data_IF_728014378009
#
_entry.id   IF_728014378009
#
_cell.length_a   1.000
_cell.length_b   1.000
_cell.length_c   1.000
_cell.angle_alpha   90.00
_cell.angle_beta   90.00
_cell.angle_gamma   90.00
#
_symmetry.space_group_name_H-M   'P 1'
#
loop_
_entity.id
_entity.type
_entity.pdbx_description
1 polymer ?
#
# COMPACT_ATOMS: atom_id res chain seq x y z
N UNK A 1 78.27 36.28 -35.18
CA UNK A 1 78.73 34.30 -35.17
C UNK A 1 77.49 33.37 -34.72
N UNK A 2 77.71 32.30 -34.39
CA UNK A 2 76.72 31.40 -34.53
C UNK A 2 76.01 31.65 -32.47
N UNK A 3 74.48 31.76 -32.21
CA UNK A 3 73.69 30.91 -33.57
C UNK A 3 72.35 30.30 -32.93
N UNK A 4 71.32 29.64 -33.02
CA UNK A 4 69.87 29.87 -33.31
C UNK A 4 69.79 28.33 -32.35
N UNK A 5 69.72 28.88 -30.96
CA UNK A 5 69.30 27.50 -30.07
C UNK A 5 67.58 27.16 -30.48
N UNK A 6 67.15 26.09 -31.10
CA UNK A 6 65.96 25.93 -31.31
C UNK A 6 64.77 25.14 -30.69
N UNK A 7 64.37 25.55 -29.25
CA UNK A 7 63.51 25.01 -28.41
C UNK A 7 62.43 23.93 -28.75
N UNK A 8 62.89 22.63 -28.69
CA UNK A 8 61.89 21.76 -29.28
C UNK A 8 60.87 21.78 -27.67
N UNK A 9 59.45 22.47 -28.12
CA UNK A 9 58.38 21.94 -27.53
C UNK A 9 57.97 20.84 -28.05
N UNK A 10 57.12 19.47 -27.16
CA UNK A 10 56.51 18.29 -28.03
C UNK A 10 54.98 18.92 -28.00
N UNK A 11 54.23 18.21 -29.12
CA UNK A 11 53.14 18.07 -29.09
C UNK A 11 52.15 17.70 -27.87
N UNK A 12 51.71 18.52 -26.96
CA UNK A 12 50.93 17.67 -25.96
C UNK A 12 49.74 17.60 -26.47
N UNK A 13 49.05 16.51 -26.69
CA UNK A 13 47.78 16.11 -27.05
C UNK A 13 46.95 16.34 -26.00
N UNK A 14 45.86 17.45 -26.76
CA UNK A 14 45.17 17.92 -25.96
C UNK A 14 44.01 16.84 -25.81
N UNK A 15 44.15 15.64 -25.62
CA UNK A 15 42.88 14.77 -25.30
C UNK A 15 41.88 15.53 -24.84
N UNK A 16 41.24 15.73 -25.85
CA UNK A 16 39.34 16.43 -25.47
C UNK A 16 38.80 15.74 -24.75
N UNK A 17 38.91 15.61 -23.23
CA UNK A 17 38.20 14.71 -22.18
C UNK A 17 36.83 15.35 -22.09
N UNK A 18 35.69 15.06 -23.28
CA UNK A 18 34.85 15.52 -23.07
C UNK A 18 34.09 14.45 -21.46
N UNK A 19 33.55 15.76 -20.78
CA UNK A 19 33.15 15.31 -19.58
C UNK A 19 31.84 14.86 -19.59
N UNK A 20 31.69 13.34 -19.65
CA UNK A 20 31.14 12.38 -20.10
C UNK A 20 29.65 12.20 -18.37
N UNK A 21 28.82 13.23 -19.05
CA UNK A 21 27.76 13.80 -18.03
C UNK A 21 27.10 12.57 -17.90
N UNK A 22 26.94 11.80 -16.64
CA UNK A 22 26.83 10.24 -16.40
C UNK A 22 25.36 10.65 -16.68
N UNK A 23 24.32 10.10 -17.11
CA UNK A 23 22.84 10.45 -17.09
C UNK A 23 22.43 9.13 -16.35
N UNK A 24 21.76 10.03 -15.31
CA UNK A 24 20.98 8.97 -14.47
C UNK A 24 19.64 8.78 -15.23
N UNK A 25 19.14 7.21 -15.04
CA UNK A 25 17.96 6.56 -15.25
C UNK A 25 17.67 6.24 -13.91
N UNK A 26 16.26 6.62 -13.60
CA UNK A 26 15.51 5.68 -12.27
C UNK A 26 14.37 5.11 -12.85
N UNK A 27 14.49 3.85 -12.20
CA UNK A 27 13.40 2.84 -13.01
C UNK A 27 12.52 2.60 -11.91
N UNK A 28 11.22 2.58 -12.25
CA UNK A 28 9.90 2.33 -10.80
C UNK A 28 9.14 1.48 -11.35
N UNK A 29 9.21 0.64 -10.54
CA UNK A 29 8.21 -0.72 -10.20
C UNK A 29 7.01 -0.19 -10.09
N UNK A 30 6.09 0.11 -10.42
CA UNK A 30 4.23 0.01 -9.67
C UNK A 30 3.96 -1.07 -9.72
N UNK A 31 4.06 -2.26 -10.72
CA UNK A 31 2.93 -3.24 -10.41
C UNK A 31 3.94 -4.21 -10.70
N UNK A 32 4.04 -6.30 -10.05
CA UNK A 32 4.80 -6.87 -11.20
C UNK A 32 3.68 -8.39 -10.44
N UNK A 33 3.21 -9.26 -11.86
CA UNK A 33 2.91 -10.34 -11.16
C UNK A 33 4.03 -11.86 -11.77
N UNK A 34 4.47 -12.52 -11.05
CA UNK A 34 4.85 -13.48 -11.48
C UNK A 34 4.21 -14.91 -10.50
N UNK A 35 4.79 -15.07 -9.86
CA UNK A 35 4.24 -16.39 -9.65
C UNK A 35 3.03 -16.82 -9.02
N UNK A 36 2.33 -17.64 -8.56
CA UNK A 36 0.72 -17.70 -8.35
C UNK A 36 0.78 -18.30 -6.99
N UNK A 37 -1.35 -18.77 -6.60
CA UNK A 37 -0.64 -19.35 -5.12
C UNK A 37 -0.24 -20.80 -4.59
N UNK A 38 -0.17 -21.43 -6.27
CA UNK A 38 0.30 -22.59 -6.20
C UNK A 38 1.83 -22.39 -5.81
N UNK A 39 2.51 -21.65 -6.63
CA UNK A 39 3.75 -21.24 -7.29
C UNK A 39 4.56 -21.05 -5.85
N UNK A 40 4.20 -20.37 -4.90
CA UNK A 40 4.67 -19.57 -3.74
C UNK A 40 4.32 -20.42 -2.60
N UNK A 41 3.78 -21.83 -2.75
CA UNK A 41 3.94 -22.26 -1.27
C UNK A 41 5.13 -22.90 -1.03
N UNK A 42 5.47 -22.79 0.35
CA UNK A 42 6.98 -22.81 0.90
C UNK A 42 7.87 -21.80 0.75
N UNK A 43 7.85 -20.84 -0.03
CA UNK A 43 8.48 -19.48 -0.21
C UNK A 43 7.70 -18.29 0.20
N UNK A 44 6.90 -18.82 0.96
CA UNK A 44 5.43 -16.89 1.29
C UNK A 44 6.23 -16.14 1.83
N UNK A 45 7.41 -15.80 2.58
CA UNK A 45 8.33 -15.15 2.96
C UNK A 45 9.19 -14.25 2.58
N UNK A 46 9.46 -15.25 1.45
CA UNK A 46 11.04 -15.08 0.71
C UNK A 46 10.73 -13.52 -0.47
N UNK A 47 11.77 -12.79 -0.53
CA UNK A 47 11.39 -11.65 -1.64
C UNK A 47 11.89 -11.84 -2.52
N UNK A 48 10.92 -11.14 -3.43
CA UNK A 48 11.66 -11.20 -5.27
C UNK A 48 12.57 -9.96 -5.13
N UNK A 49 13.89 -10.46 -5.83
CA UNK A 49 14.96 -9.44 -5.75
C UNK A 49 14.65 -9.64 -7.29
N UNK A 50 14.89 -7.74 -7.75
CA UNK A 50 14.98 -7.68 -9.29
C UNK A 50 16.49 -6.82 -8.99
N UNK A 51 17.12 -7.20 -10.22
CA UNK A 51 18.36 -6.62 -11.01
C UNK A 51 18.21 -6.03 -11.87
N UNK A 52 18.92 -5.06 -12.24
CA UNK A 52 18.92 -4.46 -13.29
C UNK A 52 20.30 -3.86 -14.01
N UNK A 53 20.15 -3.19 -15.28
CA UNK A 53 21.30 -3.43 -15.79
C UNK A 53 21.14 -2.39 -16.70
N UNK A 54 21.81 -0.81 -17.22
CA UNK A 54 21.72 0.00 -18.14
C UNK A 54 22.85 -0.40 -19.39
N UNK A 55 22.79 -0.49 -20.93
CA UNK A 55 24.27 -0.35 -21.49
C UNK A 55 24.08 0.04 -22.69
N UNK A 56 25.35 0.53 -23.53
CA UNK A 56 25.94 1.15 -24.38
C UNK A 56 25.83 0.26 -25.91
N UNK A 57 25.50 -1.31 -25.24
CA UNK A 57 25.46 -2.31 -26.70
C UNK A 57 24.40 -2.88 -26.33
N UNK A 58 24.10 -4.04 -27.19
CA UNK A 58 23.15 -5.08 -26.83
C UNK A 58 24.40 -6.08 -26.08
N UNK A 59 24.09 -6.89 -24.79
CA UNK A 59 24.28 -8.15 -24.34
C UNK A 59 23.80 -8.99 -23.94
N UNK A 60 24.07 -10.31 -24.27
CA UNK A 60 23.53 -11.18 -23.04
C UNK A 60 23.80 -11.79 -22.04
N UNK A 61 24.81 -11.10 -21.41
CA UNK A 61 25.39 -11.18 -20.19
C UNK A 61 25.63 -9.56 -19.72
N UNK A 62 24.77 -9.01 -19.01
CA UNK A 62 24.73 -7.50 -18.76
C UNK A 62 26.01 -7.57 -17.42
N UNK A 63 25.64 -8.25 -16.67
CA UNK A 63 26.20 -8.34 -15.29
C UNK A 63 27.83 -8.75 -15.29
N UNK A 64 28.43 -8.64 -16.66
CA UNK A 64 29.62 -9.11 -17.15
C UNK A 64 30.31 -8.30 -18.04
N UNK A 65 29.45 -7.57 -18.40
CA UNK A 65 29.70 -6.73 -19.73
C UNK A 65 30.07 -5.28 -19.48
N UNK A 66 31.05 -5.12 -19.89
CA UNK A 66 32.40 -3.60 -19.38
C UNK A 66 31.45 -2.28 -19.98
N UNK A 67 30.45 -2.67 -21.22
CA UNK A 67 29.17 -1.71 -21.82
C UNK A 67 28.61 -1.45 -20.60
N UNK A 68 28.22 -2.14 -19.47
CA UNK A 68 26.94 -1.98 -18.93
C UNK A 68 27.29 -1.80 -17.31
N UNK A 69 26.42 -0.73 -16.67
CA UNK A 69 26.10 -0.77 -15.14
C UNK A 69 24.61 -0.96 -15.18
N UNK A 70 25.20 -2.06 -13.55
CA UNK A 70 23.84 -2.67 -13.13
C UNK A 70 24.30 -2.47 -11.60
N UNK A 71 22.27 -2.34 -11.20
CA UNK A 71 22.04 -2.34 -9.76
C UNK A 71 21.30 -3.76 -9.40
N UNK A 72 22.03 -4.59 -8.54
CA UNK A 72 21.86 -6.19 -8.16
C UNK A 72 20.87 -5.93 -7.11
N UNK A 73 19.86 -7.28 -6.96
CA UNK A 73 19.36 -7.36 -5.63
C UNK A 73 18.50 -6.13 -5.18
N UNK A 74 17.73 -5.21 -6.03
CA UNK A 74 16.47 -4.44 -5.24
C UNK A 74 15.56 -5.64 -4.58
N UNK A 75 14.78 -5.30 -2.82
CA UNK A 75 14.23 -5.96 -2.63
C UNK A 75 13.10 -5.51 -3.52
N UNK A 76 11.61 -5.99 -3.73
CA UNK A 76 10.76 -6.61 -4.08
C UNK A 76 9.81 -6.80 -2.12
N UNK A 77 8.57 -7.55 -2.83
CA UNK A 77 7.44 -7.67 -1.53
C UNK A 77 7.81 -9.00 -1.72
N UNK A 78 7.61 -9.65 -0.21
CA UNK A 78 7.80 -11.13 -0.30
C UNK A 78 6.75 -11.85 -1.11
N UNK A 79 6.63 -13.24 -1.58
CA UNK A 79 5.97 -13.78 -2.52
C UNK A 79 4.58 -14.42 -1.96
N UNK A 80 4.18 -14.29 -0.71
CA UNK A 80 2.33 -13.54 -0.51
C UNK A 80 2.16 -12.49 -0.80
N UNK A 81 2.77 -11.40 -0.32
CA UNK A 81 2.32 -10.22 -1.00
C UNK A 81 2.62 -9.73 -2.14
N UNK A 82 2.32 -10.62 -2.80
CA UNK A 82 2.89 -10.22 -4.68
C UNK A 82 1.76 -10.99 -5.36
N UNK A 83 0.89 -12.42 -4.72
CA UNK A 83 -0.37 -12.49 -5.32
C UNK A 83 -1.31 -12.00 -4.89
N UNK A 84 -1.89 -12.24 -5.92
CA UNK A 84 -2.18 -12.11 -7.81
C UNK A 84 -0.94 -11.57 -8.02
N UNK A 85 -0.37 -10.53 -7.39
CA UNK A 85 0.38 -9.50 -8.39
C UNK A 85 0.82 -8.67 -6.92
N UNK A 86 1.75 -8.17 -6.94
CA UNK A 86 2.39 -7.07 -6.37
C UNK A 86 2.13 -5.51 -6.88
N UNK A 87 1.36 -4.52 -5.93
CA UNK A 87 1.37 -3.06 -5.95
C UNK A 87 1.76 -2.38 -5.06
N UNK A 88 2.53 -1.47 -6.03
CA UNK A 88 2.91 -0.44 -5.24
C UNK A 88 2.64 1.58 -5.23
N UNK A 89 2.26 2.31 -4.52
CA UNK A 89 1.19 3.12 -4.38
C UNK A 89 1.73 4.31 -5.62
N UNK A 90 1.13 5.34 -6.12
CA UNK A 90 1.12 6.05 -7.39
C UNK A 90 2.13 7.76 -6.76
N UNK A 91 2.37 7.12 -5.45
CA UNK A 91 3.06 8.06 -4.47
C UNK A 91 4.66 7.88 -4.73
N UNK A 92 4.98 6.43 -4.80
CA UNK A 92 6.41 6.39 -6.02
C UNK A 92 6.66 6.99 -6.73
N UNK A 93 6.33 7.93 -7.67
CA UNK A 93 6.68 9.00 -8.62
C UNK A 93 7.26 10.39 -8.42
N UNK A 94 6.71 10.67 -7.03
CA UNK A 94 7.28 11.82 -6.89
C UNK A 94 7.80 11.96 -5.44
N UNK A 95 8.30 10.54 -4.78
CA UNK A 95 8.75 10.65 -3.43
C UNK A 95 9.16 9.34 -3.16
N UNK A 96 10.60 9.17 -4.19
CA UNK A 96 10.59 7.47 -3.82
C UNK A 96 10.89 6.54 -3.13
N UNK A 97 10.75 6.33 -1.49
CA UNK A 97 11.16 5.83 -0.11
C UNK A 97 11.42 4.28 -1.14
N UNK A 98 12.20 3.98 -0.67
CA UNK A 98 12.98 2.61 -1.14
C UNK A 98 12.90 1.38 -0.10
N UNK A 99 11.80 2.11 0.92
CA UNK A 99 11.37 1.17 2.04
C UNK A 99 9.79 0.88 1.70
N UNK A 100 9.06 1.44 0.66
CA UNK A 100 7.90 1.26 -0.23
C UNK A 100 7.87 1.38 -1.44
N UNK A 101 8.97 1.53 -2.04
CA UNK A 101 8.53 1.69 -3.42
C UNK A 101 10.14 0.33 -3.76
N UNK A 102 9.29 -0.57 -5.28
CA UNK A 102 10.50 -0.58 -5.91
C UNK A 102 11.17 0.19 -6.86
N UNK A 103 11.96 0.71 -6.62
CA UNK A 103 12.99 1.54 -6.93
C UNK A 103 14.12 1.14 -7.62
N UNK A 104 14.79 1.67 -8.92
CA UNK A 104 16.45 1.53 -8.79
C UNK A 104 17.19 2.72 -9.62
N UNK A 105 17.89 3.20 -9.39
CA UNK A 105 18.86 4.19 -9.91
C UNK A 105 20.09 3.69 -10.88
N UNK A 106 19.76 3.78 -11.96
CA UNK A 106 21.19 3.55 -12.50
C UNK A 106 21.95 4.88 -13.00
N UNK A 107 23.02 4.58 -13.01
CA UNK A 107 24.00 5.87 -13.83
C UNK A 107 24.61 4.94 -15.34
N UNK A 108 24.53 6.32 -16.22
CA UNK A 108 25.13 5.43 -17.48
C UNK A 108 26.04 6.77 -18.22
N UNK A 109 26.34 6.41 -19.06
CA UNK A 109 26.64 7.54 -20.13
C UNK A 109 25.79 7.40 -21.05
N UNK A 110 26.10 8.79 -22.09
CA UNK A 110 24.93 9.93 -22.99
C UNK A 110 24.74 8.77 -23.97
N UNK A 111 25.03 7.74 -24.69
CA UNK A 111 25.12 6.38 -25.23
C UNK A 111 23.92 5.17 -25.35
N UNK A 112 23.97 4.70 -23.55
CA UNK A 112 23.07 3.68 -23.05
C UNK A 112 21.77 3.80 -23.47
N UNK A 113 21.21 2.67 -23.96
CA UNK A 113 20.01 2.68 -24.80
C UNK A 113 19.25 1.35 -24.03
N UNK A 114 20.55 0.19 -23.66
CA UNK A 114 19.71 -1.00 -23.43
C UNK A 114 19.53 -1.48 -21.98
N UNK A 115 18.17 -1.54 -21.81
CA UNK A 115 17.62 -1.67 -20.53
C UNK A 115 17.44 -3.22 -20.22
N UNK A 116 17.71 -3.44 -19.31
CA UNK A 116 17.72 -4.86 -19.11
C UNK A 116 17.23 -5.36 -17.42
N UNK A 117 16.82 -6.15 -17.21
CA UNK A 117 16.09 -7.00 -15.57
C UNK A 117 16.22 -8.28 -15.53
N UNK A 118 16.66 -8.46 -14.44
CA UNK A 118 16.55 -9.71 -14.12
C UNK A 118 15.61 -9.85 -12.90
N UNK A 119 14.61 -10.85 -12.67
CA UNK A 119 13.99 -11.64 -11.66
C UNK A 119 14.73 -12.89 -10.64
N UNK A 120 13.93 -12.54 -9.40
CA UNK A 120 14.86 -14.11 -8.75
C UNK A 120 13.68 -14.17 -7.10
N UNK A 121 13.68 -15.32 -7.06
CA UNK A 121 13.57 -15.33 -5.46
C UNK A 121 13.82 -16.50 -4.62
N UNK A 122 14.59 -16.78 -3.80
CA UNK A 122 15.10 -17.42 -2.61
C UNK A 122 16.12 -18.30 -3.78
N UNK A 123 17.01 -17.66 -4.09
CA UNK A 123 18.08 -17.88 -5.21
C UNK A 123 17.13 -18.77 -6.18
N UNK A 124 16.08 -18.59 -6.20
CA UNK A 124 15.44 -19.83 -7.67
C UNK A 124 15.56 -18.11 -8.69
N UNK A 125 16.02 -18.44 -10.19
CA UNK A 125 15.81 -17.34 -11.19
C UNK A 125 14.52 -17.74 -11.47
N UNK A 126 13.90 -16.54 -11.77
CA UNK A 126 12.44 -16.73 -12.25
C UNK A 126 12.73 -16.38 -14.12
N UNK A 127 13.50 -15.08 -14.28
CA UNK A 127 13.66 -14.81 -15.83
C UNK A 127 13.88 -16.06 -16.54
N UNK A 128 13.27 -16.26 -17.40
CA UNK A 128 14.15 -17.34 -19.06
C UNK A 128 14.14 -16.51 -19.97
N UNK A 129 15.45 -16.29 -20.86
CA UNK A 129 16.49 -15.66 -20.35
C UNK A 129 16.82 -15.10 -19.15
N UNK A 130 17.96 -15.15 -18.62
CA UNK A 130 18.21 -14.82 -16.82
C UNK A 130 18.06 -12.97 -17.17
N UNK A 131 18.38 -12.64 -18.19
CA UNK A 131 18.12 -11.20 -18.52
C UNK A 131 17.63 -10.78 -19.41
N UNK A 132 16.20 -10.37 -19.49
CA UNK A 132 15.60 -9.46 -20.87
C UNK A 132 15.65 -8.04 -20.81
N UNK A 133 15.51 -7.83 -21.53
CA UNK A 133 15.01 -6.42 -22.31
C UNK A 133 14.06 -5.77 -22.04
N UNK A 134 14.11 -4.19 -21.01
CA UNK A 134 12.89 -3.38 -20.63
C UNK A 134 13.15 -2.55 -21.69
N UNK A 135 11.87 -2.19 -22.28
CA UNK A 135 12.11 -1.14 -23.60
C UNK A 135 12.09 0.49 -23.01
N UNK A 136 12.96 1.48 -22.85
CA UNK A 136 12.76 2.57 -22.62
C UNK A 136 11.61 3.56 -23.08
N UNK A 137 10.72 3.81 -21.92
CA UNK A 137 9.73 4.34 -22.46
C UNK A 137 9.22 5.56 -21.19
N UNK A 138 9.26 7.06 -21.98
CA UNK A 138 8.91 8.08 -21.13
C UNK A 138 7.27 8.07 -20.20
N UNK A 139 6.77 7.19 -20.16
CA UNK A 139 5.76 7.03 -19.99
C UNK A 139 5.68 5.20 -19.33
N UNK A 140 4.02 5.25 -18.70
CA UNK A 140 4.04 3.86 -18.32
C UNK A 140 4.11 2.79 -19.12
N UNK A 141 5.19 1.85 -19.45
CA UNK A 141 5.18 1.01 -19.75
C UNK A 141 4.65 -0.41 -19.05
N UNK A 142 4.28 -1.41 -19.85
CA UNK A 142 4.36 -2.74 -19.28
C UNK A 142 5.18 -3.81 -19.84
N UNK A 143 5.48 -4.97 -19.78
CA UNK A 143 6.30 -5.87 -20.07
C UNK A 143 5.85 -7.12 -19.60
N UNK A 144 6.33 -8.48 -20.75
CA UNK A 144 5.59 -9.73 -20.43
C UNK A 144 7.43 -10.53 -20.26
N UNK A 145 7.90 -10.48 -19.55
CA UNK A 145 8.67 -11.41 -19.43
C UNK A 145 8.50 -12.91 -19.65
N UNK A 146 9.45 -13.81 -20.53
CA UNK A 146 9.33 -15.08 -20.39
C UNK A 146 10.33 -15.26 -19.37
N UNK A 147 9.50 -17.04 -18.51
CA UNK A 147 9.86 -17.39 -17.07
C UNK A 147 10.07 -18.75 -17.40
N UNK A 148 11.15 -19.33 -16.29
CA UNK A 148 11.46 -20.28 -16.07
C UNK A 148 9.97 -21.27 -15.15
N UNK A 149 8.86 -20.71 -15.57
CA UNK A 149 7.38 -20.87 -14.58
C UNK A 149 6.30 -21.47 -15.61
N UNK A 150 6.07 -22.55 -15.64
CA UNK A 150 4.66 -22.66 -16.17
C UNK A 150 4.22 -22.39 -17.46
N UNK A 151 4.90 -22.09 -18.13
CA UNK A 151 4.76 -21.26 -19.57
C UNK A 151 3.44 -20.05 -19.49
N UNK A 152 4.17 -19.57 -18.15
CA UNK A 152 3.63 -17.81 -17.71
C UNK A 152 4.57 -17.16 -17.88
N UNK A 153 4.37 -15.81 -17.55
CA UNK A 153 5.29 -14.65 -17.92
C UNK A 153 5.06 -13.62 -16.84
N UNK A 154 6.11 -13.60 -16.55
CA UNK A 154 6.04 -12.12 -15.37
C UNK A 154 5.25 -11.22 -15.38
N UNK A 155 4.84 -10.37 -15.56
CA UNK A 155 4.27 -9.34 -16.03
C UNK A 155 4.57 -8.25 -14.98
N UNK A 156 5.28 -7.25 -15.71
CA UNK A 156 5.99 -5.71 -14.87
C UNK A 156 4.90 -4.48 -15.55
N UNK A 157 4.72 -3.75 -14.69
CA UNK A 157 4.14 -2.53 -15.24
C UNK A 157 5.06 -1.44 -14.23
N UNK A 158 6.09 -0.59 -15.36
CA UNK A 158 6.58 0.39 -14.88
C UNK A 158 7.10 1.73 -15.84
N UNK A 159 7.66 2.72 -14.96
CA UNK A 159 8.00 4.22 -15.71
C UNK A 159 9.80 4.26 -15.32
N UNK A 160 10.14 4.46 -16.35
CA UNK A 160 11.59 4.88 -16.31
C UNK A 160 11.80 6.36 -16.59
N UNK A 161 12.62 7.35 -15.29
CA UNK A 161 12.87 8.78 -15.63
C UNK A 161 14.34 8.89 -16.33
N UNK A 162 14.27 9.91 -17.05
CA UNK A 162 16.10 10.54 -16.91
C UNK A 162 16.16 11.53 -17.05
N UNK A 163 17.19 12.52 -16.59
CA UNK A 163 17.85 13.85 -16.23
C UNK A 163 17.73 14.64 -17.25
N UNK A 164 16.89 14.33 -18.07
CA UNK A 164 16.26 15.78 -18.87
C UNK A 164 15.18 15.85 -19.27
N UNK A 165 14.07 15.05 -19.05
CA UNK A 165 13.25 15.65 -18.46
C UNK A 165 12.57 16.38 -17.55
N UNK A 166 13.31 16.67 -16.23
CA UNK A 166 13.68 17.34 -14.87
C UNK A 166 13.46 18.71 -15.85
N UNK A 167 14.51 19.39 -16.37
CA UNK A 167 14.82 20.34 -17.27
C UNK A 167 13.39 21.13 -17.50
N UNK A 168 13.08 20.37 -17.97
CA UNK A 168 11.36 20.84 -19.16
C UNK A 168 10.55 21.38 -17.61
N UNK A 169 10.43 20.18 -16.57
CA UNK A 169 9.66 20.55 -15.29
C UNK A 169 10.06 21.81 -14.61
N UNK A 170 11.00 21.88 -14.18
CA UNK A 170 11.88 23.45 -13.87
C UNK A 170 11.94 24.91 -14.94
N UNK A 171 11.74 24.61 -16.02
CA UNK A 171 11.70 25.32 -16.93
C UNK A 171 10.06 25.85 -16.92
N UNK A 172 8.98 25.09 -16.92
CA UNK A 172 7.62 25.23 -16.56
C UNK A 172 7.66 26.39 -15.75
N UNK A 173 7.74 25.77 -14.41
CA UNK A 173 7.71 26.53 -13.42
C UNK A 173 8.00 28.15 -13.18
N UNK A 174 9.17 28.34 -14.38
CA UNK A 174 9.80 29.43 -14.43
C UNK A 174 8.59 30.53 -14.85
N UNK A 175 7.88 30.31 -16.02
CA UNK A 175 7.39 30.87 -16.64
C UNK A 175 6.05 31.27 -16.38
N UNK A 176 5.59 30.97 -15.02
CA UNK A 176 4.02 31.09 -14.37
C UNK A 176 4.31 32.18 -13.43
N UNK A 177 5.60 32.56 -13.32
CA UNK A 177 5.82 33.66 -12.03
C UNK A 177 6.49 35.56 -12.76
N UNK A 178 5.70 35.55 -13.54
CA UNK A 178 5.89 37.24 -14.07
C UNK A 178 4.26 37.90 -14.72
N UNK A 179 3.92 38.57 -13.37
CA UNK A 179 3.49 39.67 -13.51
C UNK A 179 3.43 40.67 -12.62
N UNK A 180 3.50 42.14 -12.53
CA UNK A 180 4.46 42.92 -11.41
C UNK A 180 3.65 43.51 -10.44
N UNK A 181 4.41 43.98 -8.95
CA UNK A 181 3.55 44.13 -7.85
C UNK A 181 3.40 45.68 -7.49
N UNK A 182 2.25 45.70 -6.73
CA UNK A 182 1.99 46.77 -5.81
C UNK A 182 1.19 46.33 -4.91
N UNK A 183 0.53 46.31 -3.60
CA UNK A 183 1.46 47.69 -2.69
C UNK A 183 1.80 47.85 -1.12
N UNK A 184 2.74 48.08 0.10
CA UNK A 184 2.54 47.64 1.20
C UNK A 184 1.51 48.53 2.19
N UNK A 185 0.52 48.54 3.11
CA UNK A 185 0.36 49.42 4.21
C UNK A 185 0.54 48.29 5.61
N UNK A 186 0.54 49.34 6.61
CA UNK A 186 1.11 48.61 7.98
C UNK A 186 0.35 49.56 8.54
N UNK A 187 -0.37 48.77 9.95
CA UNK A 187 -0.46 49.37 11.07
C UNK A 187 0.26 48.48 12.48
N UNK A 188 1.02 49.16 13.22
CA UNK A 188 1.53 48.47 14.53
C UNK A 188 0.71 48.59 15.56
N UNK A 189 1.20 47.83 16.56
CA UNK A 189 1.50 48.31 18.28
C UNK A 189 2.38 47.47 18.70
N UNK A 190 3.24 47.84 20.03
CA UNK A 190 4.26 46.88 20.81
C UNK A 190 3.90 47.48 22.54
N UNK A 191 4.16 46.46 23.20
CA UNK A 191 4.61 47.07 24.59
C UNK A 191 5.31 45.72 25.68
N UNK A 192 5.84 46.67 26.06
CA UNK A 192 7.43 45.80 27.04
C UNK A 192 7.07 45.20 28.59
N UNK A 193 7.92 44.51 29.15
CA UNK A 193 7.69 43.95 30.53
C UNK A 193 8.09 44.61 31.94
N UNK A 194 7.87 44.20 32.80
CA UNK A 194 8.24 44.57 33.78
C UNK A 194 8.73 43.26 35.32
N UNK A 195 9.16 43.94 36.16
CA UNK A 195 10.46 42.82 37.28
C UNK A 195 10.14 43.16 38.62
N UNK A 196 10.51 41.77 39.21
CA UNK A 196 10.51 42.36 41.00
C UNK A 196 11.74 40.99 41.16
N UNK A 197 11.54 40.77 42.65
CA UNK A 197 12.69 40.05 43.28
C UNK A 197 12.83 39.52 44.41
N UNK A 198 13.39 38.85 45.28
CA UNK A 198 14.47 38.44 46.09
C UNK A 198 13.81 37.42 47.57
N UNK A 199 14.87 37.01 48.43
CA UNK A 199 15.19 36.45 49.93
C UNK A 199 14.61 34.90 50.15
N UNK A 200 14.49 34.12 51.03
CA UNK A 200 16.36 33.80 51.84
C UNK A 200 16.82 32.67 52.31
N UNK A 201 17.60 32.29 52.46
CA UNK A 201 18.40 31.20 53.10
C UNK A 201 18.08 30.52 54.59
N UNK A 202 19.87 29.50 55.18
CA UNK A 202 19.21 27.93 55.53
C UNK A 202 20.01 28.30 57.52
N UNK A 203 20.35 27.32 57.84
CA UNK A 203 20.60 25.95 57.50
C UNK A 203 20.36 24.13 58.95
N UNK A 204 21.06 23.95 59.30
CA UNK A 204 21.40 22.41 59.94
C UNK A 204 20.31 21.39 60.04
N UNK A 205 20.87 20.21 60.12
CA UNK A 205 22.21 19.75 60.21
C UNK A 205 21.80 17.93 60.24
N UNK A 206 22.55 17.16 60.51
CA UNK A 206 23.09 15.42 60.05
C UNK A 206 23.62 14.78 61.37
N UNK A 207 24.35 13.31 61.38
CA UNK A 207 23.54 12.22 60.90
C UNK A 207 23.76 11.72 61.66
N UNK A 208 23.37 9.63 61.39
CA UNK A 208 23.85 8.94 60.27
C UNK A 208 23.07 7.39 60.19
N UNK A 209 23.44 6.64 59.10
CA UNK A 209 23.10 5.37 58.71
C UNK A 209 21.85 4.79 59.17
N UNK A 210 21.19 3.67 58.15
CA UNK A 210 21.80 2.88 57.18
C UNK A 210 21.16 1.69 55.67
N UNK A 211 21.17 1.71 55.21
CA UNK A 211 21.07 0.66 54.39
C UNK A 211 19.53 0.16 53.93
N UNK A 212 19.63 -0.14 52.70
CA UNK A 212 18.70 -1.32 51.62
C UNK A 212 17.76 -0.52 50.78
N UNK A 213 18.14 -0.30 49.25
CA UNK A 213 17.39 0.60 48.71
C UNK A 213 16.33 -0.72 47.99
N UNK A 214 14.99 0.33 47.91
CA UNK A 214 13.99 -0.22 47.02
C UNK A 214 13.74 1.23 46.06
N UNK A 215 13.67 1.46 44.72
CA UNK A 215 13.11 2.75 44.13
C UNK A 215 11.78 2.30 43.23
N UNK A 216 10.25 3.12 43.84
CA UNK A 216 9.24 3.25 43.20
C UNK A 216 9.60 3.60 42.02
N UNK A 217 8.96 3.24 40.22
CA UNK A 217 9.13 3.84 39.53
C UNK A 217 8.71 5.02 39.48
N UNK A 218 9.03 6.25 38.21
CA UNK A 218 9.17 7.35 38.44
C UNK A 218 7.88 7.51 37.20
N UNK A 219 6.82 8.66 37.38
CA UNK A 219 6.00 8.92 36.50
C UNK A 219 6.52 9.98 35.45
N UNK A 220 6.69 9.49 34.40
CA UNK A 220 7.33 9.57 32.99
C UNK A 220 5.81 10.83 32.38
N UNK A 221 5.91 12.55 32.90
CA UNK A 221 5.36 12.70 31.59
C UNK A 221 4.84 12.68 30.49
N UNK A 222 4.09 12.30 29.64
CA UNK A 222 3.50 12.39 28.60
C UNK A 222 3.80 13.70 28.02
N UNK A 223 4.83 14.22 27.00
CA UNK A 223 5.20 15.17 25.78
C UNK A 223 3.38 14.65 25.15
N UNK A 224 2.95 15.75 24.51
CA UNK A 224 1.72 15.75 23.75
C UNK A 224 2.48 15.81 22.03
N UNK A 225 3.04 15.17 21.92
CA UNK A 225 3.65 14.73 20.17
C UNK A 225 2.23 14.70 19.52
N UNK A 226 1.80 15.96 18.40
CA UNK A 226 0.79 16.01 18.26
C UNK A 226 -0.05 14.92 17.04
N UNK A 227 -1.04 13.73 17.83
CA UNK A 227 -2.17 13.69 16.53
C UNK A 227 -2.56 14.68 15.80
N UNK A 228 -2.44 14.63 14.46
CA UNK A 228 -3.57 15.04 13.70
C UNK A 228 -4.84 14.85 13.57
N UNK A 229 -5.92 15.78 14.74
CA UNK A 229 -6.78 16.27 14.28
C UNK A 229 -7.53 16.26 13.49
N UNK A 230 -7.47 15.71 12.16
CA UNK A 230 -7.87 16.09 11.48
C UNK A 230 -9.97 15.66 11.63
N UNK A 231 -10.40 16.87 11.50
CA UNK A 231 -11.83 17.06 12.12
C UNK A 231 -12.83 16.28 10.94
N UNK A 232 -12.61 14.81 12.04
CA UNK A 232 -13.82 13.83 10.61
C UNK A 232 -15.28 14.28 11.61
N UNK A 233 -16.17 15.02 10.98
CA UNK A 233 -17.29 15.02 11.16
C UNK A 233 -17.59 13.47 11.16
N UNK A 234 -18.36 12.78 12.05
CA UNK A 234 -18.53 11.40 12.29
C UNK A 234 -19.51 11.03 10.81
N UNK A 235 -19.42 11.41 9.50
CA UNK A 235 -20.17 11.11 8.19
C UNK A 235 -19.82 10.08 7.85
N UNK A 236 -20.74 8.79 8.06
CA UNK A 236 -20.04 7.56 7.59
C UNK A 236 -20.41 7.30 5.84
N UNK A 237 -20.99 8.49 5.30
CA UNK A 237 -21.27 8.61 3.94
C UNK A 237 -19.60 9.26 3.26
N UNK A 238 -19.19 9.64 4.05
CA UNK A 238 -17.66 10.46 3.64
C UNK A 238 -17.08 8.99 3.21
N UNK A 239 -17.16 8.00 3.78
CA UNK A 239 -16.21 6.80 3.41
C UNK A 239 -16.20 6.30 2.07
N UNK A 240 -14.89 6.48 1.71
CA UNK A 240 -14.71 6.53 -0.29
C UNK A 240 -13.25 5.17 -0.23
N UNK A 241 -12.60 4.69 1.03
CA UNK A 241 -11.83 3.77 1.30
C UNK A 241 -11.43 3.14 2.52
N UNK A 242 -10.97 2.08 2.96
CA UNK A 242 -10.88 1.58 3.55
C UNK A 242 -9.87 2.13 5.30
N UNK A 243 -9.26 3.57 4.71
CA UNK A 243 -8.61 4.16 5.49
C UNK A 243 -9.66 4.50 6.25
N UNK A 244 -10.62 5.47 5.26
CA UNK A 244 -11.63 6.43 5.85
C UNK A 244 -12.84 5.17 6.73
N UNK A 245 -12.63 4.13 6.40
CA UNK A 245 -13.82 3.37 7.31
C UNK A 245 -12.69 2.65 9.08
N UNK A 246 -11.45 2.24 8.67
CA UNK A 246 -10.08 2.28 9.77
C UNK A 246 -10.67 3.19 10.75
N UNK A 247 -10.44 4.91 10.17
CA UNK A 247 -10.51 5.92 10.99
C UNK A 247 -11.89 6.24 11.46
N UNK A 248 -13.40 5.94 10.93
CA UNK A 248 -14.21 6.14 11.28
C UNK A 248 -14.64 5.37 12.54
N UNK A 249 -13.99 4.00 12.20
CA UNK A 249 -14.36 2.91 13.36
C UNK A 249 -13.54 3.24 14.68
N UNK A 250 -12.39 3.77 14.27
CA UNK A 250 -11.14 4.46 15.72
C UNK A 250 -12.05 5.16 16.58
N UNK A 251 -12.59 6.12 15.63
CA UNK A 251 -12.96 7.74 16.82
C UNK A 251 -14.74 7.17 16.82
N UNK A 252 -15.56 6.28 16.62
CA UNK A 252 -16.53 6.05 17.52
C UNK A 252 -16.76 5.09 18.40
N UNK A 253 -15.04 3.95 18.26
CA UNK A 253 -14.68 3.16 19.29
C UNK A 253 -14.54 3.65 20.72
N UNK A 254 -13.50 5.06 20.16
CA UNK A 254 -12.88 5.97 21.52
C UNK A 254 -14.20 6.56 22.01
N UNK A 255 -15.06 7.15 21.30
CA UNK A 255 -16.30 7.84 21.98
C UNK A 255 -17.43 6.67 22.75
N UNK A 256 -17.63 5.91 22.36
CA UNK A 256 -18.72 4.69 22.48
C UNK A 256 -17.69 3.88 23.67
N UNK A 257 -16.73 3.08 23.46
CA UNK A 257 -16.04 2.36 24.34
C UNK A 257 -16.30 1.08 24.51
N UNK A 258 -17.56 0.54 23.71
CA UNK A 258 -17.87 -0.70 23.53
C UNK A 258 -16.74 -1.36 23.72
N UNK A 259 -16.47 -2.62 24.86
CA UNK A 259 -15.51 -3.89 25.01
C UNK A 259 -15.33 -4.58 24.02
N UNK A 260 -14.81 -5.01 22.92
CA UNK A 260 -14.93 -6.14 22.33
C UNK A 260 -14.91 -7.43 22.57
N UNK A 261 -14.82 -7.58 24.29
CA UNK A 261 -15.61 -9.13 24.31
C UNK A 261 -17.35 -9.11 24.32
N UNK A 262 -17.85 -7.51 24.58
CA UNK A 262 -19.18 -7.24 24.93
C UNK A 262 -20.14 -7.09 23.27
N UNK A 263 -19.26 -7.19 22.55
CA UNK A 263 -19.85 -6.60 20.99
C UNK A 263 -20.79 -7.49 20.69
N UNK A 264 -22.28 -6.40 20.67
CA UNK A 264 -23.12 -8.05 19.90
C UNK A 264 -23.00 -8.03 18.54
N UNK A 265 -22.54 -9.70 18.59
CA UNK A 265 -22.73 -10.57 17.24
C UNK A 265 -23.81 -10.43 16.63
N UNK A 266 -25.41 -10.87 17.27
CA UNK A 266 -26.22 -11.09 17.27
C UNK A 266 -26.38 -9.72 15.96
N UNK A 267 -26.95 -8.48 16.61
CA UNK A 267 -27.30 -7.18 16.13
C UNK A 267 -26.60 -6.81 14.96
N UNK A 268 -25.27 -7.48 15.21
CA UNK A 268 -23.90 -6.89 13.91
C UNK A 268 -24.52 -7.69 12.52
N UNK A 269 -24.60 -8.65 13.12
CA UNK A 269 -25.50 -10.10 11.95
C UNK A 269 -26.42 -9.21 11.42
N UNK A 270 -27.46 -8.76 12.05
CA UNK A 270 -28.56 -8.23 11.22
C UNK A 270 -28.03 -6.91 10.57
N UNK A 271 -27.45 -5.90 10.91
CA UNK A 271 -27.16 -4.93 10.76
C UNK A 271 -25.90 -4.65 9.23
N UNK A 272 -25.68 -6.34 9.00
CA UNK A 272 -24.89 -6.58 8.20
C UNK A 272 -25.89 -6.75 6.74
N UNK A 273 -26.74 -7.76 7.28
CA UNK A 273 -27.87 -7.81 6.35
C UNK A 273 -28.76 -6.55 5.74
N UNK A 274 -29.17 -5.87 7.27
CA UNK A 274 -29.75 -4.71 6.38
C UNK A 274 -29.45 -3.48 5.68
N UNK A 275 -27.44 -3.33 5.85
CA UNK A 275 -26.65 -2.71 5.10
C UNK A 275 -26.68 -3.00 3.78
N UNK A 276 -26.19 -4.30 3.56
CA UNK A 276 -26.15 -5.19 2.41
C UNK A 276 -27.55 -4.92 1.63
N UNK A 277 -28.68 -5.15 1.81
CA UNK A 277 -30.11 -5.19 1.28
C UNK A 277 -30.26 -3.54 0.51
N UNK A 278 -29.77 -2.02 1.39
CA UNK A 278 -29.83 -1.45 1.56
C UNK A 278 -28.83 -0.63 0.26
N UNK A 279 -27.80 -1.45 -0.15
CA UNK A 279 -26.65 -1.11 -1.18
C UNK A 279 -27.68 -2.09 -2.26
N UNK A 280 -27.93 -2.91 -2.22
CA UNK A 280 -28.46 -4.21 -3.47
C UNK A 280 -29.87 -3.60 -4.01
N UNK A 281 -30.67 -2.64 -3.31
CA UNK A 281 -31.78 -2.20 -3.52
C UNK A 281 -31.63 -0.76 -4.44
N UNK A 282 -30.31 -0.23 -4.43
CA UNK A 282 -29.87 1.19 -4.80
C UNK A 282 -29.58 0.30 -6.69
N UNK A 283 -29.32 -0.52 -6.68
CA UNK A 283 -28.74 -1.29 -7.86
C UNK A 283 -29.70 -2.35 -8.75
N UNK A 284 -30.98 -2.50 -8.29
CA UNK A 284 -32.33 -2.81 -8.48
C UNK A 284 -32.34 -4.75 -8.53
N UNK A 285 -31.20 -5.19 -7.54
CA UNK A 285 -31.15 -6.11 -7.09
C UNK A 285 -31.97 -6.88 -6.03
N UNK A 286 -32.59 -8.11 -5.77
CA UNK A 286 -33.46 -8.45 -4.91
C UNK A 286 -32.54 -8.60 -3.55
N UNK A 287 -33.36 -8.35 -2.11
CA UNK A 287 -33.19 -8.28 -0.79
C UNK A 287 -32.62 -9.90 -0.62
N UNK A 288 -31.43 -10.27 0.03
CA UNK A 288 -31.11 -11.40 0.15
C UNK A 288 -31.51 -11.39 1.51
N UNK A 289 -31.36 -12.72 1.84
CA UNK A 289 -32.47 -13.57 3.22
C UNK A 289 -31.24 -13.72 3.86
N UNK A 290 -31.50 -14.17 5.09
CA UNK A 290 -30.35 -14.60 5.99
C UNK A 290 -30.28 -16.19 6.15
N UNK A 291 -28.61 -17.28 5.81
CA UNK A 291 -28.97 -18.11 5.75
C UNK A 291 -27.61 -18.76 6.99
N UNK A 292 -28.30 -19.76 8.18
CA UNK A 292 -27.56 -20.06 8.99
C UNK A 292 -26.17 -20.94 8.77
N UNK A 293 -26.75 -21.69 7.85
CA UNK A 293 -25.91 -22.25 6.95
C UNK A 293 -24.18 -21.99 6.77
N UNK A 294 -24.75 -20.38 5.88
CA UNK A 294 -23.82 -19.72 5.42
C UNK A 294 -22.99 -19.20 6.50
N UNK A 295 -23.55 -18.77 7.78
CA UNK A 295 -22.90 -18.10 9.05
C UNK A 295 -21.96 -19.08 9.33
N UNK A 296 -22.54 -20.37 9.97
CA UNK A 296 -22.18 -21.71 10.50
C UNK A 296 -20.41 -22.05 9.42
N UNK A 297 -20.05 -22.04 7.88
CA UNK A 297 -19.58 -21.83 7.36
C UNK A 297 -18.48 -20.53 7.19
N UNK A 298 -19.02 -19.52 7.58
CA UNK A 298 -18.26 -18.38 7.36
C UNK A 298 -17.67 -18.00 8.99
N UNK A 299 -18.32 -18.73 9.74
CA UNK A 299 -17.93 -18.38 11.46
C UNK A 299 -16.38 -19.67 11.48
N UNK A 300 -16.59 -20.70 10.69
CA UNK A 300 -15.35 -21.78 10.75
C UNK A 300 -14.39 -20.88 9.92
N UNK A 301 -14.27 -20.34 8.77
CA UNK A 301 -12.95 -19.43 8.03
C UNK A 301 -12.76 -18.34 9.24
N UNK A 302 -13.77 -17.74 9.49
CA UNK A 302 -13.43 -16.37 10.69
C UNK A 302 -12.37 -16.52 11.51
N UNK A 303 -12.84 -17.91 12.12
CA UNK A 303 -11.86 -18.75 13.13
C UNK A 303 -10.39 -19.32 13.02
N UNK A 304 -10.22 -19.82 11.40
CA UNK A 304 -9.65 -20.25 10.97
C UNK A 304 -8.30 -19.01 10.42
N UNK A 305 -9.28 -18.08 10.14
CA UNK A 305 -8.22 -17.01 9.62
C UNK A 305 -7.45 -16.41 11.52
N UNK A 306 -8.29 -16.05 12.27
CA UNK A 306 -8.33 -15.37 13.72
C UNK A 306 -6.97 -16.23 14.61
N UNK A 307 -7.03 -17.88 14.60
CA UNK A 307 -6.42 -18.96 14.85
C UNK A 307 -5.06 -18.51 14.61
N UNK A 308 -4.73 -18.58 12.74
CA UNK A 308 -3.45 -18.89 11.62
C UNK A 308 -2.87 -17.57 12.52
N UNK A 309 -3.60 -16.11 12.79
CA UNK A 309 -3.38 -14.67 12.69
C UNK A 309 -2.67 -14.09 11.82
N UNK A 310 -2.89 -14.42 10.55
CA UNK A 310 -2.19 -14.10 9.45
C UNK A 310 -3.57 -12.89 8.72
N UNK A 311 -2.70 -12.67 7.92
CA UNK A 311 -3.69 -11.49 6.58
C UNK A 311 -5.04 -12.61 5.80
N UNK A 312 -5.88 -11.52 5.67
CA UNK A 312 -7.25 -12.54 5.31
C UNK A 312 -6.66 -13.40 3.73
N UNK A 313 -7.49 -14.13 3.58
CA UNK A 313 -7.27 -15.36 2.47
C UNK A 313 -8.25 -15.39 2.31
N UNK A 314 -9.00 -16.14 1.24
CA UNK A 314 -9.85 -16.63 0.84
C UNK A 314 -10.50 -18.38 0.82
N UNK A 315 -11.44 -18.91 1.40
CA UNK A 315 -11.48 -20.11 1.59
C UNK A 315 -11.46 -20.49 0.18
N UNK A 316 -10.46 -22.03 0.30
CA UNK A 316 -10.80 -22.68 -1.32
C UNK A 316 -11.46 -23.46 -1.35
N UNK A 317 -12.99 -23.19 -1.41
CA UNK A 317 -14.26 -23.81 -1.21
C UNK A 317 -15.27 -22.96 -2.57
N UNK A 318 -15.55 -24.11 -3.23
CA UNK A 318 -16.89 -23.84 -4.32
C UNK A 318 -18.11 -23.77 -4.11
N UNK A 319 -19.02 -23.07 -4.52
CA UNK A 319 -20.42 -23.46 -4.16
C UNK A 319 -20.83 -22.27 -3.50
N UNK A 320 -19.49 -21.29 -2.85
CA UNK A 320 -20.19 -20.29 -2.19
C UNK A 320 -19.07 -18.68 -2.45
N UNK A 321 -20.03 -17.95 -2.66
CA UNK A 321 -19.28 -16.69 -1.97
C UNK A 321 -18.99 -16.14 -1.26
N UNK A 322 -17.52 -15.38 -1.42
CA UNK A 322 -17.10 -14.64 -0.09
C UNK A 322 -16.75 -13.19 -0.32
N UNK A 323 -16.75 -12.07 0.65
CA UNK A 323 -16.05 -10.99 0.99
C UNK A 323 -15.78 -11.26 2.52
N UNK A 324 -14.14 -10.32 2.71
CA UNK A 324 -13.64 -10.68 3.51
C UNK A 324 -13.52 -9.13 4.12
N UNK A 325 -13.10 -9.10 5.80
CA UNK A 325 -12.86 -8.15 6.16
C UNK A 325 -12.68 -8.17 7.78
N UNK A 326 -11.43 -7.07 8.47
CA UNK A 326 -11.60 -6.99 9.18
C UNK A 326 -10.30 -5.58 9.78
N UNK A 327 -10.59 -5.16 10.95
CA UNK A 327 -10.32 -4.23 11.72
C UNK A 327 -9.74 -4.17 13.46
N UNK A 328 -9.10 -4.03 13.84
CA UNK A 328 -8.07 -3.95 14.77
C UNK A 328 -8.13 -2.64 16.01
N UNK A 329 -8.56 -2.81 17.72
CA UNK A 329 -8.76 -1.82 18.26
C UNK A 329 -8.88 -2.02 19.53
N UNK A 330 -8.67 -0.92 20.80
CA UNK A 330 -8.86 -1.12 22.17
C UNK A 330 -10.38 -1.30 22.55
N UNK A 331 -11.06 -0.41 21.88
CA UNK A 331 -12.88 -0.56 21.73
C UNK A 331 -13.40 -0.54 20.47
N UNK A 332 -14.08 -0.70 20.03
CA UNK A 332 -15.74 -1.06 19.30
C UNK A 332 -16.49 -0.36 19.57
N UNK A 333 -17.03 0.12 18.26
CA UNK A 333 -18.40 1.00 17.69
C UNK A 333 -19.86 -0.09 17.90
N UNK A 334 -20.87 0.35 18.04
CA UNK A 334 -21.98 -0.06 18.01
C UNK A 334 -22.04 -0.91 16.33
N UNK A 335 -22.46 -1.73 16.93
CA UNK A 335 -23.21 -3.03 15.53
C UNK A 335 -23.50 -2.21 14.13
N UNK A 336 -24.34 -1.18 14.58
CA UNK A 336 -24.65 -0.85 13.19
C UNK A 336 -23.46 0.15 12.62
N UNK A 337 -23.25 0.90 13.41
CA UNK A 337 -21.62 1.67 12.93
C UNK A 337 -20.90 0.98 12.07
N UNK A 338 -20.01 -0.12 12.78
CA UNK A 338 -19.45 -1.16 12.13
C UNK A 338 -20.06 -1.80 11.20
N UNK A 339 -21.06 -2.38 10.88
CA UNK A 339 -21.49 -2.82 9.58
C UNK A 339 -21.75 -1.44 8.75
N UNK A 340 -21.80 -0.84 8.62
CA UNK A 340 -22.02 0.43 7.99
C UNK A 340 -20.91 1.19 7.08
N UNK A 341 -19.79 0.96 8.19
CA UNK A 341 -18.16 1.01 7.26
C UNK A 341 -17.73 -0.11 6.86
N UNK A 342 -18.01 -1.43 7.20
CA UNK A 342 -17.42 -2.48 6.98
C UNK A 342 -18.30 -2.96 5.17
N UNK A 343 -19.43 -2.47 4.98
CA UNK A 343 -20.29 -2.58 3.51
C UNK A 343 -20.22 -1.48 2.86
N UNK A 344 -19.62 -0.35 3.39
CA UNK A 344 -19.24 0.96 2.45
C UNK A 344 -17.65 0.28 1.96
N UNK A 345 -17.07 -0.29 2.67
CA UNK A 345 -15.54 -0.55 2.46
C UNK A 345 -16.02 -1.18 0.78
N UNK A 346 -16.63 -2.89 1.22
CA UNK A 346 -16.83 -3.11 0.17
C UNK A 346 -17.51 -2.15 -1.09
N UNK A 347 -18.62 -1.77 -1.12
CA UNK A 347 -19.15 -1.09 -1.73
C UNK A 347 -18.37 0.32 -2.62
N UNK A 348 -17.36 0.93 -2.29
CA UNK A 348 -16.66 1.96 -2.08
C UNK A 348 -15.55 1.72 -3.88
N UNK A 349 -15.66 0.16 -3.77
CA UNK A 349 -14.87 -0.89 -4.92
C UNK A 349 -14.94 -0.57 -5.90
N UNK A 350 -16.82 -0.15 -5.82
CA UNK A 350 -17.83 0.08 -7.26
C UNK A 350 -17.35 1.65 -7.91
N UNK A 351 -16.27 2.46 -7.19
CA UNK A 351 -15.98 3.72 -7.43
C UNK A 351 -15.72 4.12 -8.87
N UNK A 352 -16.49 4.42 -9.77
CA UNK A 352 -15.93 4.45 -11.56
C UNK A 352 -15.80 2.69 -12.03
N UNK A 353 -16.60 1.67 -11.76
CA UNK A 353 -17.29 0.46 -12.64
C UNK A 353 -17.89 1.01 -13.90
N UNK A 354 -17.35 0.07 -14.65
CA UNK A 354 -17.82 0.11 -15.87
C UNK A 354 -18.60 -0.70 -16.47
N UNK A 355 -20.12 -0.60 -16.16
CA UNK A 355 -20.81 -1.21 -16.31
C UNK A 355 -21.60 -1.69 -18.17
N UNK A 356 -21.09 -1.44 -18.53
CA UNK A 356 -20.66 -1.75 -20.11
C UNK A 356 -19.95 -2.41 -20.74
N UNK A 357 -18.91 -3.32 -19.85
CA UNK A 357 -17.75 -3.86 -20.26
C UNK A 357 -17.48 -4.74 -18.56
N UNK A 358 -17.02 -6.15 -18.96
CA UNK A 358 -16.45 -6.79 -18.15
C UNK A 358 -15.00 -6.68 -18.40
N UNK A 359 -14.72 -6.65 -17.52
CA UNK A 359 -13.09 -6.69 -16.84
C UNK A 359 -12.59 -7.49 -15.93
N UNK A 360 -11.11 -7.99 -16.16
CA UNK A 360 -10.86 -9.03 -15.41
C UNK A 360 -10.13 -8.44 -13.93
N UNK A 361 -10.67 -7.46 -13.62
CA UNK A 361 -10.32 -6.95 -12.11
C UNK A 361 -10.86 -7.32 -11.11
N UNK A 362 -11.41 -8.50 -10.72
CA UNK A 362 -11.84 -8.94 -9.39
C UNK A 362 -11.05 -8.60 -8.23
N UNK A 363 -9.30 -8.52 -8.26
CA UNK A 363 -9.10 -8.20 -6.94
C UNK A 363 -9.22 -6.51 -6.61
N UNK A 364 -10.26 -5.78 -7.66
CA UNK A 364 -10.27 -4.62 -7.03
C UNK A 364 -11.28 -3.91 -6.69
N UNK A 365 -12.51 -4.92 -7.27
CA UNK A 365 -14.13 -4.74 -7.71
C UNK A 365 -14.75 -5.92 -7.18
N UNK A 366 -14.24 -7.32 -6.60
CA UNK A 366 -15.00 -7.62 -6.31
C UNK A 366 -16.22 -8.01 -5.39
N UNK A 367 -15.34 -7.25 -4.08
CA UNK A 367 -16.32 -7.22 -3.17
C UNK A 367 -17.49 -6.25 -3.05
N UNK A 368 -17.47 -5.73 -4.09
CA UNK A 368 -18.70 -4.62 -4.70
C UNK A 368 -19.64 -5.56 -5.82
N UNK A 369 -18.92 -6.10 -6.41
CA UNK A 369 -19.58 -7.45 -7.36
C UNK A 369 -20.44 -8.14 -7.23
N UNK A 370 -19.71 -8.83 -6.19
CA UNK A 370 -20.69 -9.80 -5.32
C UNK A 370 -21.46 -8.70 -4.29
N UNK A 371 -21.42 -8.21 -3.48
CA UNK A 371 -22.06 -7.28 -3.08
C UNK A 371 -23.31 -6.63 -3.28
N UNK A 372 -23.42 -6.22 -4.84
CA UNK A 372 -24.72 -6.32 -5.53
C UNK A 372 -25.25 -7.42 -6.60
N UNK A 373 -24.62 -8.76 -6.55
CA UNK A 373 -24.69 -9.97 -7.63
C UNK A 373 -25.89 -10.01 -7.63
N UNK A 374 -27.01 -9.65 -8.73
CA UNK A 374 -27.95 -10.39 -8.63
C UNK A 374 -28.46 -11.33 -8.53
N UNK A 375 -28.02 -12.09 -8.82
CA UNK A 375 -28.36 -14.06 -8.75
C UNK A 375 -28.02 -14.34 -7.33
N UNK A 376 -27.40 -13.84 -6.52
CA UNK A 376 -26.91 -14.35 -4.85
C UNK A 376 -28.68 -13.62 -4.07
N UNK A 377 -28.96 -15.01 -4.10
CA UNK A 377 -30.41 -14.34 -3.15
C UNK A 377 -29.78 -14.88 -1.40
N UNK A 378 -28.89 -15.24 -0.98
CA UNK A 378 -28.77 -15.35 0.41
C UNK A 378 -27.28 -14.97 1.27
N UNK A 379 -27.16 -14.55 2.06
CA UNK A 379 -25.98 -14.44 2.66
C UNK A 379 -25.78 -15.14 4.28
N UNK A 380 -24.65 -15.06 4.88
CA UNK A 380 -24.44 -15.56 6.30
C UNK A 380 -22.99 -15.11 6.60
N UNK A 381 -23.33 -14.69 8.12
CA UNK A 381 -22.09 -13.72 8.81
C UNK A 381 -21.23 -14.34 9.78
N UNK A 382 -20.11 -14.45 9.22
CA UNK A 382 -19.26 -15.08 10.31
C UNK A 382 -18.01 -14.15 10.92
N UNK A 383 -18.06 -14.16 11.93
CA UNK A 383 -17.08 -13.34 13.00
C UNK A 383 -16.49 -14.21 13.84
N UNK A 384 -15.22 -13.62 14.20
CA UNK A 384 -13.99 -13.90 15.00
C UNK A 384 -13.37 -12.92 15.54
N UNK A 385 -13.54 -12.98 17.40
CA UNK A 385 -12.91 -11.80 17.85
C UNK A 385 -11.27 -12.25 18.56
N UNK A 386 -10.00 -11.75 18.02
CA UNK A 386 -9.37 -12.20 19.30
C UNK A 386 -8.22 -11.13 19.54
N UNK A 387 -7.78 -11.51 21.23
CA UNK A 387 -7.17 -10.01 21.52
C UNK A 387 -5.46 -10.66 21.13
N UNK A 388 -4.94 -9.76 21.05
CA UNK A 388 -3.66 -9.39 20.30
C UNK A 388 -2.70 -8.62 21.35
N UNK A 389 -1.06 -8.76 21.67
CA UNK A 389 -0.63 -8.26 23.04
C UNK A 389 0.29 -8.00 22.34
N UNK A 390 0.51 -7.03 20.89
CA UNK A 390 1.46 -6.58 20.27
C UNK A 390 2.58 -6.87 19.59
N UNK A 391 2.83 -8.25 20.10
CA UNK A 391 4.14 -8.89 19.36
C UNK A 391 3.87 -9.74 17.75
N UNK A 392 3.78 -8.93 17.31
CA UNK A 392 3.10 -9.20 15.70
C UNK A 392 4.66 -10.15 15.35
N UNK A 393 3.93 -11.87 15.11
CA UNK A 393 4.27 -12.47 14.57
C UNK A 393 4.10 -12.97 13.03
N UNK A 394 3.18 -11.75 12.51
CA UNK A 394 2.55 -12.09 11.14
C UNK A 394 2.63 -10.38 10.64
N UNK A 395 2.42 -10.25 9.17
CA UNK A 395 1.86 -8.75 8.93
C UNK A 395 0.96 -7.90 9.24
N UNK A 396 -0.16 -8.70 9.19
CA UNK A 396 -1.40 -8.10 9.44
C UNK A 396 -1.41 -8.41 10.88
N UNK A 397 -1.14 -8.49 12.08
CA UNK A 397 -1.18 -8.86 13.17
C UNK A 397 -0.81 -7.12 13.81
N UNK A 398 -1.52 -6.62 15.11
CA UNK A 398 -1.29 -4.92 15.18
C UNK A 398 -0.22 -5.10 15.66
N UNK A 399 0.25 -4.23 15.87
CA UNK A 399 1.71 -3.38 16.39
C UNK A 399 1.72 -3.04 17.85
N UNK A 400 0.57 -3.27 18.15
CA UNK A 400 0.41 -2.84 19.86
C UNK A 400 -0.34 -3.90 20.32
N UNK A 401 -0.84 -3.64 21.56
CA UNK A 401 -2.02 -4.99 22.54
C UNK A 401 -3.28 -3.88 21.91
N UNK A 402 -4.07 -4.70 21.13
CA UNK A 402 -5.39 -4.68 19.97
C UNK A 402 -6.77 -6.29 20.26
N UNK A 403 -7.72 -5.36 20.40
CA UNK A 403 -8.37 -6.63 19.55
C UNK A 403 -9.39 -6.28 18.60
N UNK A 404 -8.86 -7.88 17.78
CA UNK A 404 -9.10 -7.75 16.30
C UNK A 404 -10.34 -8.76 15.84
N UNK A 405 -10.75 -7.98 15.12
CA UNK A 405 -12.91 -8.09 14.41
C UNK A 405 -12.01 -8.98 13.64
N UNK A 406 -12.63 -10.70 12.93
CA UNK A 406 -12.11 -11.37 11.73
C UNK A 406 -13.40 -11.65 11.16
N UNK A 407 -13.92 -10.65 10.00
CA UNK A 407 -15.25 -10.97 9.54
C UNK A 407 -15.07 -11.82 7.94
N UNK A 408 -16.35 -12.36 8.04
CA UNK A 408 -16.26 -13.66 6.48
C UNK A 408 -17.77 -13.37 6.19
N UNK A 409 -17.89 -12.97 5.17
CA UNK A 409 -19.61 -13.01 4.49
C UNK A 409 -19.60 -13.83 3.31
N UNK A 410 -20.32 -14.95 3.36
CA UNK A 410 -20.42 -16.16 2.64
C UNK A 410 -22.01 -15.48 1.81
N UNK A 411 -21.73 -15.94 0.18
CA UNK A 411 -23.31 -15.76 -0.01
C UNK A 411 -23.62 -16.87 -1.16
N UNK A 412 -24.86 -16.78 -1.29
CA UNK A 412 -25.10 -18.36 -2.28
C UNK A 412 -26.68 -17.98 -3.34
N UNK A 413 -26.10 -18.34 -3.89
CA UNK A 413 -25.37 -18.37 -5.15
C UNK A 413 -23.80 -17.73 -5.41
N UNK A 414 -22.94 -18.10 -5.76
CA UNK A 414 -21.69 -17.40 -5.73
C UNK A 414 -21.80 -16.17 -6.92
N UNK A 415 -21.62 -15.31 -6.39
CA UNK A 415 -21.06 -14.06 -7.35
C UNK A 415 -19.83 -14.45 -8.12
N UNK A 416 -19.37 -13.14 -8.96
CA UNK A 416 -17.86 -12.77 -9.40
C UNK A 416 -17.91 -14.06 -10.54
N UNK A 417 -18.86 -15.05 -11.16
CA UNK A 417 -18.88 -16.21 -12.04
C UNK A 417 -18.01 -15.09 -13.40
N UNK A 418 -17.12 -15.96 -13.73
CA UNK A 418 -15.95 -15.22 -14.97
C UNK A 418 -16.14 -14.90 -15.94
N UNK A 419 -17.58 -15.24 -16.06
CA UNK A 419 -18.09 -15.09 -17.61
C UNK A 419 -18.43 -13.99 -18.00
N UNK A 420 -18.37 -12.75 -19.42
CA UNK A 420 -18.73 -12.01 -19.36
C UNK A 420 -20.23 -11.19 -19.12
N UNK A 421 -21.14 -12.47 -20.16
CA UNK A 421 -22.25 -11.90 -19.96
C UNK A 421 -22.84 -11.94 -18.77
N UNK A 422 -22.57 -13.34 -17.95
CA UNK A 422 -23.06 -13.35 -16.23
C UNK A 422 -22.80 -12.56 -15.42
N UNK A 423 -21.55 -11.43 -15.56
CA UNK A 423 -21.40 -10.04 -14.97
C UNK A 423 -21.74 -9.38 -15.20
N UNK A 424 -22.53 -9.05 -16.91
CA UNK A 424 -23.00 -7.43 -17.46
C UNK A 424 -24.39 -7.93 -16.88
N UNK A 425 -25.26 -9.16 -16.92
CA UNK A 425 -26.77 -9.01 -16.21
C UNK A 425 -26.65 -9.02 -14.73
N UNK A 426 -25.69 -9.35 -14.14
CA UNK A 426 -25.61 -9.77 -12.77
C UNK A 426 -25.35 -8.40 -11.37
N UNK A 427 -24.55 -7.49 -12.44
CA UNK A 427 -23.34 -5.74 -11.81
C UNK A 427 -24.28 -4.79 -12.45
N UNK A 428 -25.62 -4.37 -12.18
CA UNK A 428 -26.38 -3.54 -12.59
C UNK A 428 -25.61 -2.05 -12.26
N UNK A 429 -25.93 -0.86 -13.03
CA UNK A 429 -25.83 0.44 -12.64
C UNK A 429 -26.45 1.25 -11.48
N UNK A 430 -26.48 1.95 -11.16
CA UNK A 430 -27.65 2.36 -9.93
C UNK A 430 -28.78 3.16 -10.56
N UNK A 431 -30.20 2.03 -10.03
CA UNK A 431 -31.14 2.62 -10.39
C UNK A 431 -32.05 3.32 -9.53
N UNK A 432 -31.84 3.36 -8.41
CA UNK A 432 -32.59 3.48 -7.21
C UNK A 432 -31.80 4.92 -6.56
N UNK A 433 -32.20 5.96 -5.83
CA UNK A 433 -31.96 6.42 -4.73
C UNK A 433 -32.60 6.22 -3.49
N UNK A 434 -31.77 6.36 -2.18
CA UNK A 434 -32.19 6.01 -1.44
C UNK A 434 -32.78 7.37 -0.62
#
# INVERSE_FOLDING_TARGET
>A
MMGSMKIFIPFLFFSLLELIQATTYEVVIQKYQALDYQEVVGIEKNKYFFSFCMCSKESKHPQNDPSCNCVLAVSGKTAQNSCPQALYASSCLHSPNPRKCLYAKLESDSSSKFLYVKVEIHGRLLTSPEWQSLQPAKHKANAQLAANISNKRIKLSYIIFGSDDDKAAAAAVAMTTSRSPLKETKTTKSFKPHRSSISTTPPHAAPPAAAVTTRKPTEIKFSKTSIVTSNYHGDLDSIKSIIDAELALLHAGLSQRISPMSFDVTGFRKAMLDVHNRFRYMHGAELLTYDPKLEVAATAWANKLSAKGSCLSHENRKGMGENLFFFAAEYFTDPMTMAEAVVRTFYAEGKNYDYTRYKRNFFQVGHFTQLIWKSTTKLGVGISIKKFNGRRTGPCQPHRPSTMLYIVVKYSPEGNVQVPSVYLNNVQPVMRRL
#
